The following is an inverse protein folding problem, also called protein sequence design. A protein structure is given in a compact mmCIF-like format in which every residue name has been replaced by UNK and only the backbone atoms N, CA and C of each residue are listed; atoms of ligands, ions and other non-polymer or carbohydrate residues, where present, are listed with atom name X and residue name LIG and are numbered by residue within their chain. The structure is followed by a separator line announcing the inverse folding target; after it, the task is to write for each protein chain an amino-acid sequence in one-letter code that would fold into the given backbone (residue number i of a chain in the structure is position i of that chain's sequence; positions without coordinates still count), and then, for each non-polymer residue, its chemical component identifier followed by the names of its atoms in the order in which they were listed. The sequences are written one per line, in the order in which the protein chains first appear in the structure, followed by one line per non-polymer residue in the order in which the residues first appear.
data_IF_947490162380
#
_entry.id   IF_947490162380
#
_cell.length_a   1.000
_cell.length_b   1.000
_cell.length_c   1.000
_cell.angle_alpha   90.00
_cell.angle_beta   90.00
_cell.angle_gamma   90.00
#
_symmetry.space_group_name_H-M   'P 1'
#
loop_
_entity.id
_entity.type
_entity.pdbx_description
1 polymer ?
#
# COMPACT_ATOMS: atom_id res chain seq x y z
N UNK A 1 -42.24 25.06 10.16
CA UNK A 1 -41.07 24.60 8.84
C UNK A 1 -40.01 24.31 9.00
N UNK A 2 -39.39 23.68 9.44
CA UNK A 2 -37.72 23.41 10.02
C UNK A 2 -37.23 23.77 8.57
N UNK A 3 -36.09 24.64 9.24
CA UNK A 3 -34.62 25.11 8.28
C UNK A 3 -33.65 24.01 8.58
N UNK A 4 -32.91 23.67 7.85
CA UNK A 4 -31.63 23.18 8.15
C UNK A 4 -30.85 22.46 7.48
N UNK A 5 -29.19 23.87 7.37
CA UNK A 5 -27.96 24.24 6.42
C UNK A 5 -27.25 22.88 6.03
N UNK A 6 -26.92 23.01 4.81
CA UNK A 6 -25.79 23.12 4.37
C UNK A 6 -24.75 22.60 4.98
N UNK A 7 -23.83 21.38 4.83
CA UNK A 7 -22.49 20.83 5.52
C UNK A 7 -21.44 20.57 4.25
N UNK A 8 -20.64 21.26 4.62
CA UNK A 8 -19.50 21.94 3.16
C UNK A 8 -18.43 20.84 4.57
N UNK A 9 -17.78 19.99 3.19
CA UNK A 9 -16.80 19.10 3.49
C UNK A 9 -15.17 19.78 3.52
N UNK A 10 -15.04 20.12 5.01
CA UNK A 10 -14.02 20.83 5.11
C UNK A 10 -12.64 19.91 5.15
N UNK A 11 -11.98 20.15 4.03
CA UNK A 11 -10.74 20.17 3.52
C UNK A 11 -9.87 20.65 4.79
N UNK A 12 -9.23 20.15 5.95
CA UNK A 12 -8.14 20.65 6.47
C UNK A 12 -8.06 20.09 8.49
N UNK A 13 -7.45 19.59 8.43
CA UNK A 13 -6.33 18.74 9.74
C UNK A 13 -5.66 18.22 9.49
N UNK A 14 -4.24 17.75 8.79
CA UNK A 14 -2.98 17.70 8.94
C UNK A 14 -1.95 18.81 9.83
N UNK A 15 -2.51 19.43 10.74
CA UNK A 15 -1.78 20.07 11.76
C UNK A 15 -0.46 19.37 12.22
N UNK A 16 0.89 19.94 11.70
CA UNK A 16 2.00 20.70 12.32
C UNK A 16 2.57 19.04 13.15
N UNK A 17 3.16 18.42 12.90
CA UNK A 17 4.44 17.86 13.61
C UNK A 17 5.28 18.82 13.91
N UNK A 18 5.15 19.28 14.75
CA UNK A 18 6.22 20.09 15.30
C UNK A 18 7.05 19.24 16.52
N UNK A 19 7.88 18.94 15.78
CA UNK A 19 8.71 17.40 16.93
C UNK A 19 10.15 18.76 17.28
N UNK A 20 9.38 19.49 18.93
CA UNK A 20 10.29 20.65 19.84
C UNK A 20 11.35 19.01 20.45
N UNK A 21 12.32 19.00 19.71
CA UNK A 21 13.52 18.12 20.15
C UNK A 21 13.99 19.23 21.30
N UNK A 22 13.67 18.85 22.61
CA UNK A 22 14.34 19.99 23.77
C UNK A 22 15.74 19.00 23.84
N UNK A 23 16.94 20.06 23.84
CA UNK A 23 18.02 19.45 24.25
C UNK A 23 18.70 19.70 25.84
N UNK A 24 18.17 18.50 26.81
CA UNK A 24 18.64 18.58 27.88
C UNK A 24 19.75 17.48 27.84
N UNK A 25 21.01 18.38 28.10
CA UNK A 25 22.54 18.22 27.76
C UNK A 25 22.65 17.50 29.63
N UNK A 26 22.70 16.66 29.43
CA UNK A 26 22.71 15.63 31.00
C UNK A 26 24.67 14.49 30.56
N UNK A 27 24.93 15.65 32.02
CA UNK A 27 26.48 14.81 32.22
C UNK A 27 26.59 13.50 33.18
N UNK A 28 27.43 12.81 32.00
CA UNK A 28 28.10 11.35 32.53
C UNK A 28 27.73 10.11 32.92
N UNK A 29 28.13 9.12 32.41
CA UNK A 29 27.98 8.02 33.06
C UNK A 29 27.14 6.34 32.86
N UNK A 30 27.23 6.03 31.92
CA UNK A 30 27.00 4.43 31.78
C UNK A 30 25.76 3.83 31.71
N UNK A 31 25.22 2.77 30.58
CA UNK A 31 24.59 2.72 30.28
C UNK A 31 22.67 2.68 29.74
N UNK A 32 23.53 3.65 28.54
CA UNK A 32 21.97 4.13 27.89
C UNK A 32 20.34 2.69 27.72
N UNK A 33 20.36 2.27 28.71
CA UNK A 33 19.04 1.86 28.42
C UNK A 33 17.54 3.05 27.87
N UNK A 34 18.02 3.02 26.42
CA UNK A 34 17.00 3.73 25.86
C UNK A 34 15.60 2.63 25.72
N UNK A 35 14.48 2.70 27.16
CA UNK A 35 13.46 2.40 27.52
C UNK A 35 12.25 3.11 26.56
N UNK A 36 12.28 2.87 25.34
CA UNK A 36 11.43 3.49 24.95
C UNK A 36 9.64 2.74 25.02
N UNK A 37 9.02 3.49 25.96
CA UNK A 37 7.83 3.04 26.51
C UNK A 37 7.17 3.90 25.51
N UNK A 38 6.90 3.00 23.76
CA UNK A 38 5.63 3.47 23.36
C UNK A 38 4.46 3.18 24.26
N UNK A 39 3.79 4.14 24.30
CA UNK A 39 2.96 4.12 24.76
C UNK A 39 1.96 4.28 23.54
N UNK A 40 1.37 2.78 23.37
CA UNK A 40 0.03 2.42 21.97
C UNK A 40 -1.19 3.50 22.62
N UNK A 41 -1.53 4.47 22.04
CA UNK A 41 -2.45 5.09 21.90
C UNK A 41 -3.38 4.21 21.18
N UNK A 42 -3.92 3.43 21.74
CA UNK A 42 -5.48 2.51 20.68
C UNK A 42 -6.06 3.42 20.15
N UNK A 43 -5.78 4.05 19.24
CA UNK A 43 -6.75 4.38 18.02
C UNK A 43 -7.80 3.48 17.90
N UNK A 44 -8.89 3.54 18.89
CA UNK A 44 -10.40 2.97 18.86
C UNK A 44 -11.11 3.72 18.13
N UNK A 45 -11.02 3.89 17.29
CA UNK A 45 -11.87 4.39 16.11
C UNK A 45 -13.15 3.59 15.85
N UNK A 46 -14.19 3.91 16.08
CA UNK A 46 -15.50 2.77 15.49
C UNK A 46 -15.44 3.02 14.14
N UNK A 47 -14.76 1.57 13.22
CA UNK A 47 -14.84 1.30 12.19
C UNK A 47 -16.40 1.22 11.89
N UNK A 48 -16.78 2.18 10.48
CA UNK A 48 -18.01 2.19 10.09
C UNK A 48 -18.08 0.76 9.33
N UNK A 49 -19.39 0.06 9.54
CA UNK A 49 -20.11 -1.17 9.35
C UNK A 49 -19.51 -1.77 7.60
N UNK A 50 -19.58 -0.68 6.67
CA UNK A 50 -19.05 -0.36 5.03
C UNK A 50 -16.90 -1.03 5.47
N UNK A 51 -16.57 -0.27 6.27
CA UNK A 51 -15.47 -0.48 6.04
C UNK A 51 -15.04 -1.97 6.91
N UNK A 52 -15.58 -2.08 7.92
CA UNK A 52 -15.34 -3.03 8.15
C UNK A 52 -15.52 -4.46 7.28
N UNK A 53 -16.11 -4.56 6.30
CA UNK A 53 -17.09 -5.43 5.40
C UNK A 53 -15.60 -5.34 4.47
N UNK A 54 -15.28 -3.98 3.61
CA UNK A 54 -13.94 -3.78 2.83
C UNK A 54 -12.92 -4.62 3.67
N UNK A 55 -12.35 -4.34 4.45
CA UNK A 55 -11.56 -4.82 5.11
C UNK A 55 -11.58 -6.49 5.03
N UNK A 56 -12.52 -6.89 5.52
CA UNK A 56 -12.80 -8.56 5.35
C UNK A 56 -12.50 -8.73 3.90
N UNK A 57 -13.37 -8.55 3.18
CA UNK A 57 -13.04 -8.76 1.68
C UNK A 57 -12.18 -8.47 1.29
N UNK A 58 -10.82 -7.54 1.53
CA UNK A 58 -9.08 -7.18 1.30
C UNK A 58 -8.52 -8.61 2.20
N UNK A 59 -9.06 -8.64 3.07
CA UNK A 59 -8.13 -9.91 3.64
C UNK A 59 -8.50 -11.28 2.75
N UNK A 60 -10.03 -11.32 2.41
CA UNK A 60 -10.30 -12.72 2.40
C UNK A 60 -9.35 -12.90 0.72
N UNK A 61 -9.77 -11.67 0.00
CA UNK A 61 -8.79 -11.90 -1.15
C UNK A 61 -7.10 -11.98 -1.29
N UNK A 62 -6.07 -11.60 0.13
CA UNK A 62 -5.24 -12.02 -0.49
C UNK A 62 -5.02 -12.94 0.49
N UNK A 63 -5.95 -14.01 1.45
CA UNK A 63 -5.85 -15.06 2.07
C UNK A 63 -6.37 -16.58 0.47
N UNK A 64 -6.70 -15.52 -0.73
CA UNK A 64 -7.14 -16.32 -1.47
C UNK A 64 -5.84 -16.80 -1.96
N UNK A 65 -5.60 -15.30 -2.48
CA UNK A 65 -3.91 -14.92 -3.37
C UNK A 65 -2.83 -16.15 -2.33
N UNK A 66 -2.33 -16.06 -1.51
CA UNK A 66 -1.63 -16.84 -0.49
C UNK A 66 -1.85 -18.21 -0.69
N UNK A 67 -2.61 -18.54 -1.08
CA UNK A 67 -3.61 -20.23 -1.16
C UNK A 67 -2.61 -20.84 -2.33
N UNK A 68 -2.93 -19.66 -3.70
CA UNK A 68 -2.58 -19.81 -4.48
C UNK A 68 -1.17 -20.07 -5.11
N UNK A 69 -0.45 -19.21 -4.20
CA UNK A 69 0.83 -18.37 -4.54
C UNK A 69 2.12 -19.46 -3.39
N UNK A 70 1.58 -20.79 -3.70
CA UNK A 70 2.80 -21.67 -2.36
C UNK A 70 4.18 -21.94 -2.67
N UNK A 71 4.45 -21.82 -4.36
CA UNK A 71 6.24 -21.36 -4.77
C UNK A 71 6.06 -19.98 -4.81
N UNK A 72 7.39 -19.23 -5.55
CA UNK A 72 7.62 -18.33 -6.13
C UNK A 72 6.97 -18.15 -7.59
N UNK A 73 7.00 -19.37 -8.18
CA UNK A 73 6.39 -19.65 -9.33
C UNK A 73 4.92 -19.46 -9.59
N UNK A 74 4.39 -19.88 -8.30
CA UNK A 74 2.69 -19.96 -8.66
C UNK A 74 2.42 -18.54 -8.08
N UNK A 75 2.90 -17.49 -7.16
CA UNK A 75 2.77 -16.24 -7.20
C UNK A 75 2.51 -15.43 -8.02
N UNK A 76 4.19 -15.90 -9.14
CA UNK A 76 4.26 -15.28 -10.74
C UNK A 76 2.79 -15.23 -11.80
N UNK A 77 2.18 -16.48 -11.50
CA UNK A 77 1.21 -16.83 -12.37
C UNK A 77 -0.28 -16.70 -11.48
N UNK A 78 -0.03 -16.75 -10.46
CA UNK A 78 -1.18 -15.48 -9.33
C UNK A 78 -1.28 -13.98 -9.80
N UNK A 79 -0.23 -12.84 -9.98
CA UNK A 79 0.03 -11.79 -10.63
C UNK A 79 -0.20 -11.40 -11.76
N UNK A 80 -0.25 -12.75 -13.02
CA UNK A 80 -0.27 -12.61 -14.35
C UNK A 80 -1.83 -12.15 -14.47
N UNK A 81 -2.15 -13.31 -13.83
CA UNK A 81 -3.96 -13.64 -13.79
C UNK A 81 -4.35 -12.31 -13.47
N UNK A 82 -4.24 -11.82 -12.59
CA UNK A 82 -4.39 -10.37 -11.77
C UNK A 82 -4.01 -8.99 -12.84
N UNK A 83 -2.77 -8.78 -13.14
CA UNK A 83 -2.30 -8.00 -13.96
C UNK A 83 -3.46 -7.85 -15.38
N UNK A 84 -3.50 -9.70 -16.01
CA UNK A 84 -4.29 -9.39 -17.12
C UNK A 84 -5.30 -9.14 -17.48
N UNK A 85 -6.12 -9.44 -16.17
CA UNK A 85 -7.39 -8.82 -15.80
C UNK A 85 -7.43 -7.49 -15.75
N UNK A 86 -6.59 -7.42 -15.17
CA UNK A 86 -6.58 -5.13 -14.87
C UNK A 86 -6.13 -4.96 -16.13
N UNK A 87 -6.00 -5.40 -17.35
CA UNK A 87 -5.63 -4.96 -18.67
C UNK A 87 -4.39 -4.52 -18.89
N UNK A 88 -2.89 -4.86 -18.19
CA UNK A 88 -2.17 -4.77 -18.33
C UNK A 88 -1.28 -6.09 -19.54
N UNK A 89 -0.66 -5.36 -20.65
CA UNK A 89 0.05 -6.25 -21.73
C UNK A 89 1.44 -7.04 -21.48
N UNK A 90 1.54 -8.23 -21.33
CA UNK A 90 3.35 -8.70 -21.13
C UNK A 90 3.84 -8.22 -22.68
N UNK A 91 5.05 -7.88 -21.92
CA UNK A 91 6.07 -7.18 -22.52
C UNK A 91 7.25 -8.39 -22.26
N UNK A 92 8.16 -8.86 -23.89
CA UNK A 92 9.33 -10.07 -23.57
C UNK A 92 10.80 -9.06 -23.33
N UNK A 93 11.37 -9.33 -22.76
CA UNK A 93 12.86 -8.82 -22.54
C UNK A 93 13.85 -9.28 -23.78
N UNK A 94 13.36 -10.37 -24.60
CA UNK A 94 14.07 -10.04 -25.77
C UNK A 94 13.86 -9.68 -26.79
N UNK A 95 12.75 -9.23 -27.00
CA UNK A 95 12.19 -8.05 -28.05
C UNK A 95 12.17 -6.81 -28.03
N UNK A 96 12.45 -6.33 -28.68
CA UNK A 96 12.38 -4.05 -28.73
C UNK A 96 10.83 -4.14 -27.93
N UNK A 97 10.83 -3.44 -26.82
CA UNK A 97 10.62 -2.52 -25.78
C UNK A 97 9.33 -1.71 -26.66
N UNK A 98 8.03 -2.09 -27.12
CA UNK A 98 7.28 -0.81 -27.51
C UNK A 98 6.41 -0.50 -26.26
N UNK A 99 7.08 0.83 -25.57
CA UNK A 99 6.03 1.25 -24.39
C UNK A 99 5.51 2.27 -24.96
N UNK A 100 3.87 2.17 -24.98
CA UNK A 100 3.30 3.85 -25.37
C UNK A 100 2.66 4.38 -24.27
N UNK A 101 2.79 6.05 -23.81
CA UNK A 101 2.32 6.46 -23.21
C UNK A 101 0.52 6.31 -23.03
N UNK A 102 0.45 6.63 -21.25
CA UNK A 102 -1.15 5.75 -20.67
C UNK A 102 -1.23 4.36 -20.94
N UNK A 103 0.04 3.53 -21.51
CA UNK A 103 -0.71 2.07 -21.51
C UNK A 103 0.09 1.63 -20.15
N UNK A 104 -0.48 0.16 -19.70
CA UNK A 104 -0.09 -0.44 -19.03
C UNK A 104 0.85 -2.22 -19.54
N UNK A 105 2.20 -2.40 -18.89
CA UNK A 105 2.77 -3.43 -19.22
C UNK A 105 3.04 -4.22 -18.05
N UNK A 106 3.56 -5.51 -18.47
CA UNK A 106 4.69 -6.13 -17.28
C UNK A 106 4.99 -6.57 -17.68
N UNK A 107 6.61 -7.48 -17.57
CA UNK A 107 7.35 -8.26 -17.72
C UNK A 107 7.57 -9.72 -17.03
N UNK A 108 7.69 -10.52 -17.71
CA UNK A 108 7.94 -11.62 -16.48
C UNK A 108 9.60 -12.09 -16.89
N UNK A 109 10.39 -12.55 -15.96
CA UNK A 109 11.91 -13.44 -16.22
C UNK A 109 11.89 -14.68 -16.85
N UNK A 110 12.02 -15.06 -17.43
CA UNK A 110 12.03 -16.38 -18.64
C UNK A 110 11.65 -17.53 -17.82
N UNK A 111 12.51 -17.74 -16.77
CA UNK A 111 12.19 -18.56 -15.31
C UNK A 111 11.10 -18.70 -14.46
N UNK A 112 10.09 -17.65 -15.18
CA UNK A 112 8.89 -17.60 -14.35
C UNK A 112 9.00 -17.26 -12.93
N UNK A 113 10.39 -16.98 -12.22
CA UNK A 113 10.15 -16.57 -10.69
C UNK A 113 10.09 -14.96 -10.24
N UNK A 114 10.40 -14.49 -11.15
CA UNK A 114 9.90 -12.86 -11.45
C UNK A 114 8.75 -12.10 -12.46
N UNK A 115 8.65 -10.99 -11.48
CA UNK A 115 7.40 -10.05 -12.53
C UNK A 115 8.07 -8.63 -12.34
N UNK A 116 7.61 -7.74 -12.79
CA UNK A 116 7.77 -6.10 -13.12
C UNK A 116 6.54 -5.76 -13.81
N UNK A 117 5.70 -5.02 -13.28
CA UNK A 117 4.50 -4.24 -13.53
C UNK A 117 5.01 -2.81 -13.44
N UNK A 118 4.59 -2.05 -14.61
CA UNK A 118 4.89 -0.81 -14.78
C UNK A 118 3.64 0.23 -15.52
N UNK A 119 2.68 1.12 -15.03
CA UNK A 119 2.20 1.90 -15.80
C UNK A 119 2.52 3.43 -16.05
N UNK A 120 2.28 3.88 -17.65
CA UNK A 120 2.85 4.87 -17.57
C UNK A 120 1.81 5.89 -18.11
N UNK A 121 2.51 6.88 -17.18
CA UNK A 121 1.81 8.20 -17.19
C UNK A 121 1.54 8.84 -18.84
N UNK A 122 0.24 9.34 -18.89
CA UNK A 122 0.45 10.35 -20.30
C UNK A 122 0.93 11.88 -19.69
N UNK A 123 1.96 12.32 -20.64
CA UNK A 123 1.49 13.90 -20.58
C UNK A 123 0.24 14.54 -21.24
#
# INVERSE_FOLDING_TARGET
MSNCNKKESNMNEISNFKCQLHLCTIHERQNCFIFLKLKMASVGKAVSKDVKQQIRTSALAFLSFLNKSVTPFHAVESCESILRSAGFVELFVNQRLKVQPKGKFYIKSEKRTFIFAFAVGGV
#
